data_IF_256004503323
#
_entry.id   IF_256004503323
#
_cell.length_a   1.000
_cell.length_b   1.000
_cell.length_c   1.000
_cell.angle_alpha   90.00
_cell.angle_beta   90.00
_cell.angle_gamma   90.00
#
_symmetry.space_group_name_H-M   'P 1'
#
loop_
_entity.id
_entity.type
_entity.pdbx_description
1 polymer ?
#
# COMPACT_ATOMS: atom_id res chain seq x y z
N UNK A 1 11.12 -25.06 -3.43
CA UNK A 1 10.83 -23.72 -3.98
C UNK A 1 9.19 -23.72 -4.98
N UNK A 2 8.38 -22.71 -4.29
CA UNK A 2 6.90 -23.22 -4.46
C UNK A 2 6.24 -22.53 -5.43
N UNK A 3 5.54 -23.13 -6.62
CA UNK A 3 4.89 -22.72 -7.69
C UNK A 3 4.02 -21.69 -7.35
N UNK A 4 3.82 -20.75 -6.05
CA UNK A 4 3.20 -19.46 -5.85
C UNK A 4 3.83 -18.57 -5.90
N UNK A 5 5.65 -18.68 -5.77
CA UNK A 5 6.53 -17.33 -6.24
C UNK A 5 6.74 -17.21 -7.40
N UNK A 6 6.18 -18.03 -8.31
CA UNK A 6 6.73 -17.80 -9.67
C UNK A 6 5.33 -17.04 -9.89
N UNK A 7 3.96 -16.69 -10.00
CA UNK A 7 3.51 -15.57 -9.67
C UNK A 7 3.53 -14.46 -9.45
N UNK A 8 4.63 -14.12 -8.52
CA UNK A 8 5.07 -12.79 -8.22
C UNK A 8 6.10 -11.87 -9.42
N UNK A 9 6.29 -12.69 -10.60
CA UNK A 9 6.98 -12.36 -11.32
C UNK A 9 6.30 -10.97 -12.66
N UNK A 10 5.11 -10.90 -12.34
CA UNK A 10 4.40 -9.66 -13.21
C UNK A 10 4.56 -8.68 -12.12
N UNK A 11 4.87 -8.63 -11.12
CA UNK A 11 4.94 -7.57 -10.12
C UNK A 11 6.37 -6.28 -9.83
N UNK A 12 7.47 -7.45 -10.53
CA UNK A 12 8.71 -6.92 -10.59
C UNK A 12 9.53 -6.11 -11.64
N UNK A 13 8.17 -6.39 -13.00
CA UNK A 13 8.41 -5.68 -14.40
C UNK A 13 7.76 -4.03 -14.05
N UNK A 14 7.20 -3.80 -12.97
CA UNK A 14 6.69 -2.12 -13.29
C UNK A 14 7.44 -1.57 -12.69
N UNK A 15 7.80 -0.12 -13.56
CA UNK A 15 8.22 1.06 -13.47
C UNK A 15 7.30 1.43 -12.55
N UNK A 16 7.18 2.02 -11.62
CA UNK A 16 6.58 3.03 -10.87
C UNK A 16 6.49 4.10 -11.88
N UNK A 17 4.91 4.75 -12.40
CA UNK A 17 5.04 5.56 -12.88
C UNK A 17 5.33 7.33 -12.37
N UNK A 18 6.44 8.33 -13.06
CA UNK A 18 6.92 9.46 -12.09
C UNK A 18 5.84 10.33 -11.48
N UNK A 19 4.77 10.26 -12.34
CA UNK A 19 3.19 10.94 -11.46
C UNK A 19 2.98 10.29 -10.14
N UNK A 20 3.32 9.00 -10.04
CA UNK A 20 2.83 7.98 -8.65
C UNK A 20 4.41 9.09 -7.75
N UNK A 21 5.55 8.62 -8.03
CA UNK A 21 6.19 9.08 -7.32
C UNK A 21 6.29 10.35 -6.73
N UNK A 22 5.87 11.42 -7.85
CA UNK A 22 5.47 12.77 -7.39
C UNK A 22 4.52 12.90 -6.12
N UNK A 23 3.55 11.83 -6.40
CA UNK A 23 2.10 11.98 -5.26
C UNK A 23 3.24 11.57 -4.04
N UNK A 24 3.15 10.26 -4.04
CA UNK A 24 4.15 10.05 -2.92
C UNK A 24 5.35 10.93 -1.90
N UNK A 25 6.17 11.23 -2.79
CA UNK A 25 7.17 12.59 -2.23
C UNK A 25 6.30 13.68 -1.55
N UNK A 26 5.33 14.24 -1.81
CA UNK A 26 4.43 14.92 -1.30
C UNK A 26 3.29 14.29 0.11
N UNK A 27 3.34 13.19 0.12
CA UNK A 27 2.95 12.60 1.19
C UNK A 27 3.15 13.01 2.48
N UNK A 28 2.58 13.44 3.18
CA UNK A 28 2.54 13.67 4.75
C UNK A 28 1.95 12.97 5.18
N UNK A 29 2.18 13.22 6.89
CA UNK A 29 1.99 12.77 8.24
C UNK A 29 -0.27 13.12 8.11
N UNK A 30 -0.29 14.14 7.64
CA UNK A 30 -1.56 14.69 7.54
C UNK A 30 -2.28 13.99 6.83
N UNK A 31 -1.98 13.72 5.43
CA UNK A 31 -2.40 12.92 4.43
C UNK A 31 -3.07 11.74 5.05
N UNK A 32 -1.45 10.91 6.01
CA UNK A 32 -2.24 9.41 6.56
C UNK A 32 -3.13 10.26 7.28
N UNK A 33 -3.35 10.87 8.14
CA UNK A 33 -4.65 11.35 9.42
C UNK A 33 -5.49 11.51 8.63
N UNK A 34 -5.79 11.86 7.70
CA UNK A 34 -6.71 12.66 6.72
C UNK A 34 -7.49 11.10 6.22
N UNK A 35 -6.29 10.14 5.66
CA UNK A 35 -6.99 8.72 5.27
C UNK A 35 -7.73 7.90 6.46
N UNK A 36 -6.60 7.79 7.13
CA UNK A 36 -7.27 7.34 8.39
C UNK A 36 -8.85 7.85 9.20
N UNK A 37 -9.00 9.21 9.05
CA UNK A 37 -10.32 9.51 9.47
C UNK A 37 -11.20 8.83 8.40
N UNK A 38 -11.23 9.43 7.51
CA UNK A 38 -12.00 9.14 6.38
C UNK A 38 -12.30 7.41 6.62
N UNK A 39 -11.56 6.87 6.96
CA UNK A 39 -11.63 5.34 7.15
C UNK A 39 -12.26 4.43 8.29
N UNK A 40 -11.91 5.31 9.16
CA UNK A 40 -12.43 4.71 10.31
C UNK A 40 -13.37 5.83 10.80
N UNK A 41 -13.37 7.10 10.54
CA UNK A 41 -14.45 8.18 10.87
C UNK A 41 -15.51 8.77 10.32
N UNK A 42 -16.09 9.76 10.38
CA UNK A 42 -17.21 10.67 10.15
C UNK A 42 -16.19 11.95 10.05
N UNK A 43 -15.47 11.95 8.78
CA UNK A 43 -15.02 13.05 8.38
C UNK A 43 -15.72 14.46 7.77
N UNK A 44 -16.88 13.91 7.56
CA UNK A 44 -17.73 14.92 7.44
C UNK A 44 -17.84 16.29 9.02
N UNK A 45 -17.56 15.60 9.88
CA UNK A 45 -16.96 16.35 11.40
C UNK A 45 -16.07 16.60 11.64
N UNK A 46 -15.11 16.62 10.71
CA UNK A 46 -13.36 16.89 10.91
C UNK A 46 -13.69 18.65 10.82
N UNK A 47 -12.38 18.77 11.59
CA UNK A 47 -12.05 20.55 11.39
C UNK A 47 -10.89 20.92 10.51
N UNK A 48 -11.34 19.66 9.56
CA UNK A 48 -10.39 20.01 8.06
C UNK A 48 -11.18 20.77 7.05
N UNK A 49 -10.39 21.54 5.82
CA UNK A 49 -11.03 22.06 5.07
C UNK A 49 -11.28 21.52 4.37
N UNK A 50 -12.67 21.40 3.51
CA UNK A 50 -13.11 20.28 2.30
C UNK A 50 -12.13 20.16 1.62
N UNK A 51 -11.86 21.18 0.91
CA UNK A 51 -10.49 21.24 -0.14
C UNK A 51 -9.51 20.35 0.06
N UNK A 52 -8.89 20.33 1.01
CA UNK A 52 -7.54 19.90 1.62
C UNK A 52 -8.57 18.22 1.84
N UNK A 53 -9.08 17.50 2.53
CA UNK A 53 -9.83 16.45 2.39
C UNK A 53 -10.18 15.75 0.83
N UNK A 54 -10.70 16.42 -0.09
CA UNK A 54 -10.93 16.27 -1.02
C UNK A 54 -9.46 16.40 -2.20
N UNK A 55 -8.47 16.83 -1.89
CA UNK A 55 -7.40 17.01 -2.36
C UNK A 55 -6.44 15.99 -2.10
N UNK A 56 -6.71 15.26 -0.72
CA UNK A 56 -6.19 13.70 0.06
C UNK A 56 -6.70 12.53 -0.56
N UNK A 57 -7.92 12.87 -0.55
CA UNK A 57 -8.76 11.82 -1.49
C UNK A 57 -8.74 11.53 -2.68
N UNK A 58 -8.44 12.37 -3.81
CA UNK A 58 -8.11 12.56 -4.79
C UNK A 58 -6.63 11.70 -5.18
N UNK A 59 -5.22 12.37 -4.41
CA UNK A 59 -4.24 11.84 -4.17
C UNK A 59 -4.21 10.12 -3.75
N UNK A 60 -4.69 9.90 -2.65
CA UNK A 60 -4.97 8.60 -2.58
C UNK A 60 -6.10 7.43 -3.70
N UNK A 61 -6.78 7.99 -4.41
CA UNK A 61 -7.28 6.90 -5.12
C UNK A 61 -6.62 7.33 -5.94
N UNK A 62 -5.82 7.63 -6.75
CA UNK A 62 -4.76 7.73 -7.46
C UNK A 62 -3.83 6.54 -7.79
N UNK A 63 -3.04 6.57 -6.34
CA UNK A 63 -2.22 5.68 -5.58
C UNK A 63 -2.85 4.20 -5.52
N UNK A 64 -3.71 4.00 -4.74
CA UNK A 64 -4.69 3.21 -4.79
C UNK A 64 -4.91 2.53 -6.11
N UNK A 65 -5.42 3.46 -7.18
CA UNK A 65 -5.69 2.80 -8.87
C UNK A 65 -4.79 1.83 -9.29
N UNK A 66 -3.58 2.98 -8.79
CA UNK A 66 -2.10 1.94 -9.43
C UNK A 66 -1.66 0.87 -8.51
N UNK A 67 -1.91 0.75 -7.16
CA UNK A 67 -1.58 -0.36 -6.37
C UNK A 67 -2.34 -1.67 -6.93
N UNK A 68 -4.09 -1.29 -7.33
CA UNK A 68 -4.45 -2.53 -8.08
C UNK A 68 -4.41 -3.43 -9.47
N UNK A 69 -3.38 -2.47 -9.93
CA UNK A 69 -2.83 -2.79 -11.41
C UNK A 69 -1.84 -3.94 -11.05
N UNK A 70 -1.17 -3.20 -9.72
CA UNK A 70 -0.02 -4.38 -9.71
C UNK A 70 -0.33 -5.71 -8.53
N UNK A 71 -0.96 -5.15 -8.08
CA UNK A 71 -1.48 -6.75 -7.39
C UNK A 71 -2.48 -7.28 -8.23
N UNK A 72 -1.74 -8.74 -7.44
CA UNK A 72 -2.69 -9.97 -8.37
C UNK A 72 -4.15 -10.33 -8.05
N UNK A 73 -5.16 -10.61 -8.48
CA UNK A 73 -6.66 -10.97 -8.57
C UNK A 73 -6.94 -11.73 -7.47
N UNK A 74 -5.84 -12.25 -6.77
CA UNK A 74 -5.49 -13.02 -5.54
C UNK A 74 -5.56 -12.27 -4.07
N UNK A 75 -4.96 -10.74 -4.42
CA UNK A 75 -4.40 -10.22 -3.20
C UNK A 75 -5.95 -9.36 -2.94
N UNK A 76 -6.66 -9.48 -1.80
CA UNK A 76 -7.50 -8.50 -1.04
C UNK A 76 -6.60 -7.31 -0.22
N UNK A 77 -6.45 -6.58 -0.82
CA UNK A 77 -6.10 -5.70 0.01
C UNK A 77 -6.87 -4.04 0.48
N UNK A 78 -6.94 -4.40 1.90
CA UNK A 78 -7.83 -3.23 2.74
C UNK A 78 -7.63 -1.84 2.77
N UNK A 79 -6.19 -1.60 2.86
CA UNK A 79 -5.64 -0.07 2.66
C UNK A 79 -4.20 0.14 2.58
N UNK A 80 -3.79 1.24 2.51
CA UNK A 80 -2.29 1.45 2.08
C UNK A 80 -1.98 2.52 2.68
N UNK A 81 -0.25 2.24 3.44
CA UNK A 81 0.33 3.44 4.40
C UNK A 81 1.64 3.62 3.32
N UNK A 82 2.00 4.75 3.65
CA UNK A 82 3.15 5.43 2.96
C UNK A 82 4.50 5.65 3.97
N UNK A 83 5.60 4.82 4.09
CA UNK A 83 6.45 4.66 5.40
C UNK A 83 7.50 4.48 4.90
N UNK A 84 9.06 4.81 5.70
CA UNK A 84 10.30 4.35 5.88
C UNK A 84 10.52 3.47 6.15
N UNK A 85 10.21 2.94 6.71
CA UNK A 85 10.64 1.43 7.48
C UNK A 85 9.92 0.62 6.66
N UNK A 86 10.35 -0.78 6.29
CA UNK A 86 9.51 -2.09 6.05
C UNK A 86 10.22 -3.19 7.74
N UNK A 87 9.21 -4.19 7.45
CA UNK A 87 9.82 -5.39 8.23
C UNK A 87 9.24 -7.00 7.27
N UNK A 88 9.53 -7.94 8.51
CA UNK A 88 9.29 -8.99 8.02
C UNK A 88 10.63 -9.42 7.13
N UNK A 89 10.01 -10.15 6.27
CA UNK A 89 11.66 -11.19 5.41
C UNK A 89 11.50 -10.58 4.35
N UNK A 90 12.75 -9.99 3.51
CA UNK A 90 12.88 -9.81 2.19
C UNK A 90 12.39 -10.88 1.73
N UNK A 91 11.81 -10.38 0.13
CA UNK A 91 11.37 -11.26 -0.69
C UNK A 91 12.66 -10.72 -1.87
N UNK A 92 12.55 -9.80 -2.39
CA UNK A 92 12.81 -9.92 -4.06
C UNK A 92 13.21 -8.10 -4.19
N UNK A 93 14.07 -7.50 -4.61
CA UNK A 93 14.09 -6.04 -5.51
C UNK A 93 13.93 -5.49 -3.66
N UNK A 94 14.54 -5.36 -2.76
CA UNK A 94 14.22 -4.19 -1.61
C UNK A 94 12.87 -4.61 -1.18
N UNK A 95 11.75 -5.28 -1.82
CA UNK A 95 10.37 -5.78 -1.13
C UNK A 95 10.39 -6.71 0.16
N UNK A 96 9.54 -6.22 1.38
CA UNK A 96 9.66 -7.23 2.47
C UNK A 96 8.00 -7.72 2.57
N UNK A 97 8.16 -8.51 3.25
CA UNK A 97 6.55 -9.43 3.79
C UNK A 97 6.52 -9.69 4.89
N UNK A 98 5.98 -9.07 6.07
CA UNK A 98 5.68 -9.47 7.29
C UNK A 98 4.65 -10.37 7.07
N UNK A 99 4.45 -11.66 7.01
CA UNK A 99 3.23 -12.41 6.90
C UNK A 99 3.31 -13.13 8.37
N UNK A 100 1.58 -13.61 8.85
CA UNK A 100 1.29 -14.26 9.59
C UNK A 100 0.54 -15.79 9.03
N UNK A 101 0.60 -16.69 9.31
CA UNK A 101 -0.07 -17.95 9.35
C UNK A 101 -1.60 -17.63 9.94
N UNK A 102 -2.89 -17.82 9.06
CA UNK A 102 -3.68 -17.96 9.54
C UNK A 102 -5.04 -19.03 10.16
N UNK A 103 -5.92 -19.40 11.12
CA UNK A 103 -6.01 -20.55 11.51
C UNK A 103 -5.93 -22.07 10.88
N UNK A 104 -6.11 -21.93 9.41
CA UNK A 104 -6.03 -22.99 8.75
C UNK A 104 -4.68 -22.56 7.98
N UNK A 105 -3.75 -23.53 7.66
CA UNK A 105 -2.52 -23.61 7.27
C UNK A 105 -2.29 -22.85 5.66
N UNK A 106 -3.49 -22.58 5.44
CA UNK A 106 -3.83 -22.34 3.81
C UNK A 106 -3.69 -20.79 3.59
N UNK A 107 -4.23 -20.46 4.92
CA UNK A 107 -4.60 -18.29 4.78
C UNK A 107 -3.59 -18.02 4.89
N UNK A 108 -3.54 -16.78 4.44
CA UNK A 108 -1.95 -16.02 4.97
C UNK A 108 -2.67 -14.49 4.98
N UNK A 109 -2.16 -13.84 5.91
CA UNK A 109 -2.36 -12.40 6.11
C UNK A 109 -0.93 -11.38 6.72
N UNK A 110 -1.03 -9.92 6.19
CA UNK A 110 0.17 -9.69 6.70
C UNK A 110 0.49 -8.32 5.96
N UNK A 111 1.51 -7.52 6.13
CA UNK A 111 1.83 -6.57 5.88
C UNK A 111 3.22 -6.70 4.51
N UNK A 112 2.62 -6.11 3.39
CA UNK A 112 3.50 -6.02 1.91
C UNK A 112 3.81 -4.64 1.84
N UNK A 113 5.59 -5.10 1.79
CA UNK A 113 6.49 -3.34 1.83
C UNK A 113 6.96 -3.58 0.15
N UNK A 114 6.48 -2.76 -1.03
CA UNK A 114 6.40 -2.46 -2.19
C UNK A 114 7.35 -1.49 -2.06
N UNK A 115 8.81 -1.13 -2.76
CA UNK A 115 9.49 -0.22 -2.43
C UNK A 115 9.31 0.70 -3.13
N UNK A 116 9.39 2.32 -3.31
CA UNK A 116 9.36 3.15 -4.15
C UNK A 116 10.05 4.45 -4.55
N UNK A 117 11.49 4.06 -4.10
CA UNK A 117 12.39 4.56 -3.80
C UNK A 117 12.73 5.95 -3.06
N UNK A 118 14.00 6.32 -2.58
CA UNK A 118 14.24 7.67 -1.58
C UNK A 118 13.67 6.85 0.14
N UNK A 119 14.19 5.82 -0.07
CA UNK A 119 14.05 4.93 1.23
C UNK A 119 12.18 4.80 1.65
N UNK A 120 11.32 5.03 0.54
CA UNK A 120 9.70 4.53 0.83
C UNK A 120 9.56 3.86 0.70
N UNK A 121 8.16 3.20 1.01
CA UNK A 121 7.68 1.78 0.53
C UNK A 121 6.26 2.02 0.80
N UNK A 122 5.53 1.14 0.13
CA UNK A 122 4.22 1.35 -0.04
C UNK A 122 3.56 -0.07 0.97
N UNK A 123 3.64 0.63 2.14
CA UNK A 123 3.22 -0.94 3.02
C UNK A 123 1.26 -1.24 2.66
N UNK A 124 1.11 -2.58 2.40
CA UNK A 124 -0.46 -2.46 2.12
C UNK A 124 -0.47 -3.83 3.10
N UNK A 125 -1.40 -4.05 3.61
CA UNK A 125 -1.95 -5.63 4.35
C UNK A 125 -2.89 -5.69 3.19
N UNK A 126 -2.69 -7.67 3.06
CA UNK A 126 -2.97 -8.42 2.17
C UNK A 126 -3.67 -9.24 3.06
N UNK A 127 -4.45 -10.14 2.48
CA UNK A 127 -4.78 -11.54 2.52
C UNK A 127 -5.40 -13.00 1.27
N UNK A 128 -4.97 -13.89 1.62
CA UNK A 128 -4.75 -14.35 0.41
C UNK A 128 -5.01 -16.19 0.92
#
# INVERSE_FOLDING_TARGET
MNKRIKKKKQKAAYKIPKQIIRLVRRWTELDSEIVFMAEFRDIGKSHYPKKLVENCVRKYKRINDFLINIESDSILRSCFIICHSAYGDEQFDGEYCDQSGGYSGDDFHGVYYYPIGENLYFAYNYEC
#
